data_IF_059794633897
#
_entry.id   IF_059794633897
#
_cell.length_a   1.000
_cell.length_b   1.000
_cell.length_c   1.000
_cell.angle_alpha   90.00
_cell.angle_beta   90.00
_cell.angle_gamma   90.00
#
_symmetry.space_group_name_H-M   'P 1'
#
loop_
_entity.id
_entity.type
_entity.pdbx_description
1 polymer ?
#
# COMPACT_ATOMS: atom_id res chain seq x y z
N UNK A 1 -20.17 -22.86 -20.04
CA UNK A 1 -20.54 -21.40 -18.82
C UNK A 1 -19.23 -20.75 -18.68
N UNK A 2 -18.59 -19.49 -18.97
CA UNK A 2 -17.30 -19.23 -18.46
C UNK A 2 -17.51 -18.71 -16.68
N UNK A 3 -16.52 -18.97 -16.06
CA UNK A 3 -15.68 -18.84 -14.60
C UNK A 3 -15.20 -17.61 -14.97
N UNK A 4 -15.03 -16.42 -14.08
CA UNK A 4 -13.82 -15.44 -14.32
C UNK A 4 -13.82 -14.39 -13.06
N UNK A 5 -12.41 -15.05 -12.50
CA UNK A 5 -12.00 -14.76 -11.57
C UNK A 5 -10.88 -13.58 -11.75
N UNK A 6 -11.17 -12.74 -10.53
CA UNK A 6 -10.63 -10.91 -10.13
C UNK A 6 -10.17 -11.29 -9.40
N UNK A 7 -8.83 -11.05 -9.10
CA UNK A 7 -7.33 -10.88 -8.15
C UNK A 7 -7.30 -9.61 -7.85
N UNK A 8 -7.22 -8.94 -6.46
CA UNK A 8 -6.69 -7.36 -6.06
C UNK A 8 -5.70 -7.89 -5.03
N UNK A 9 -4.57 -6.62 -4.79
CA UNK A 9 -3.78 -6.74 -3.84
C UNK A 9 -3.95 -6.31 -2.56
N UNK A 10 -3.53 -6.67 -1.43
CA UNK A 10 -4.12 -6.17 -0.11
C UNK A 10 -3.27 -5.12 -0.16
N UNK A 11 -3.48 -3.75 0.20
CA UNK A 11 -2.81 -2.61 0.53
C UNK A 11 -1.72 -2.28 -0.30
N UNK A 12 -1.29 -2.38 -1.85
CA UNK A 12 -0.69 -3.38 -2.35
C UNK A 12 1.25 -2.45 -2.74
N UNK A 13 1.19 -0.79 -2.78
CA UNK A 13 2.59 -0.23 -2.30
C UNK A 13 2.77 -0.48 -1.15
N UNK A 14 1.96 -0.01 0.44
CA UNK A 14 2.54 -0.46 1.64
C UNK A 14 2.54 -1.47 1.96
N UNK A 15 2.38 -2.71 1.07
CA UNK A 15 2.30 -4.29 1.55
C UNK A 15 3.80 -4.82 0.69
N UNK A 16 4.40 -3.96 -0.34
CA UNK A 16 5.78 -4.16 -0.91
C UNK A 16 7.00 -3.38 0.03
N UNK A 17 6.12 -2.06 0.34
CA UNK A 17 7.29 -1.35 1.24
C UNK A 17 7.82 -2.28 2.41
N UNK A 18 6.49 -3.08 3.27
CA UNK A 18 6.58 -3.69 4.54
C UNK A 18 7.06 -5.16 4.09
N UNK A 19 6.97 -5.36 2.99
CA UNK A 19 8.07 -6.29 2.72
C UNK A 19 9.48 -6.53 2.88
N UNK A 20 9.89 -5.57 2.38
CA UNK A 20 11.27 -5.31 1.76
C UNK A 20 12.15 -4.56 3.10
N UNK A 21 11.17 -3.93 4.09
CA UNK A 21 11.26 -3.46 5.16
C UNK A 21 10.48 -3.49 6.44
N UNK A 22 10.90 -4.39 7.08
CA UNK A 22 9.75 -5.18 7.86
C UNK A 22 10.00 -4.59 9.28
N UNK A 23 10.69 -3.56 9.39
CA UNK A 23 10.31 -2.81 10.66
C UNK A 23 9.40 -2.01 10.01
N UNK A 24 8.80 -1.47 9.17
CA UNK A 24 7.03 -1.00 9.41
C UNK A 24 5.85 -1.70 8.83
N UNK A 25 6.12 -2.90 9.63
CA UNK A 25 4.82 -3.51 9.51
C UNK A 25 3.62 -3.55 10.43
N UNK A 26 4.44 -3.21 11.61
CA UNK A 26 3.48 -3.22 13.14
C UNK A 26 3.46 -1.43 13.32
N UNK A 27 3.49 -0.63 12.40
CA UNK A 27 3.49 0.76 12.86
C UNK A 27 2.80 1.48 11.31
N UNK A 28 1.35 2.49 12.23
CA UNK A 28 1.17 2.55 10.68
C UNK A 28 1.72 3.92 9.39
N UNK A 29 1.88 3.20 8.42
CA UNK A 29 2.44 3.87 7.12
C UNK A 29 1.22 4.10 6.20
N UNK A 30 2.18 4.95 5.25
CA UNK A 30 1.22 5.42 3.90
C UNK A 30 2.39 5.95 3.03
N UNK A 31 2.29 5.43 1.53
CA UNK A 31 2.67 5.62 0.88
C UNK A 31 2.15 7.13 -0.26
N UNK A 32 2.81 8.33 -0.21
CA UNK A 32 2.24 9.22 -0.82
C UNK A 32 3.23 10.19 -1.02
N UNK A 33 2.62 11.57 -1.25
CA UNK A 33 3.65 12.82 -1.33
C UNK A 33 4.37 13.47 -0.25
N UNK A 34 4.82 14.38 0.04
CA UNK A 34 5.11 15.09 0.89
C UNK A 34 3.98 16.26 1.09
N UNK A 35 3.61 16.59 2.36
CA UNK A 35 3.26 17.70 2.53
C UNK A 35 3.09 18.85 1.78
N UNK A 36 4.74 19.42 1.71
CA UNK A 36 5.72 20.60 1.49
C UNK A 36 4.80 20.81 -0.43
N UNK A 37 5.17 19.45 -1.01
CA UNK A 37 4.65 19.39 -2.99
C UNK A 37 3.02 18.82 -2.54
N UNK A 38 2.18 19.82 -2.34
CA UNK A 38 0.86 19.20 -1.64
C UNK A 38 0.14 17.97 -2.57
N UNK A 39 0.94 16.45 -1.59
CA UNK A 39 1.45 15.21 -1.84
C UNK A 39 0.18 14.64 -1.41
N UNK A 40 -0.43 13.73 -2.12
CA UNK A 40 -1.77 12.54 -1.73
C UNK A 40 -1.45 11.29 -1.27
N UNK A 41 -2.26 11.17 -0.45
CA UNK A 41 -1.68 9.44 -0.20
C UNK A 41 -2.47 8.32 -1.34
N UNK A 42 -1.56 7.65 -1.49
CA UNK A 42 -1.99 6.67 -2.82
C UNK A 42 -2.12 5.21 -2.31
N UNK A 43 -1.87 4.77 -1.25
CA UNK A 43 -1.69 3.13 -0.50
C UNK A 43 -1.47 3.25 1.07
N UNK A 44 -2.34 2.83 1.95
CA UNK A 44 -2.14 3.00 2.67
C UNK A 44 -2.06 1.52 4.02
N UNK A 45 -1.36 1.51 5.11
CA UNK A 45 -1.69 0.39 5.93
C UNK A 45 -3.06 0.51 6.81
N UNK A 46 -3.64 -0.93 6.63
CA UNK A 46 -5.03 -0.92 7.35
C UNK A 46 -4.70 -0.39 8.59
#
# INVERSE_FOLDING_TARGET
MRKIIHVDMDCFFAAVEMRDNPALRDIPIAIGGSRERRGVIRSATY
#
